data_IF_392423289471
#
_entry.id   IF_392423289471
#
_cell.length_a   1.000
_cell.length_b   1.000
_cell.length_c   1.000
_cell.angle_alpha   90.00
_cell.angle_beta   90.00
_cell.angle_gamma   90.00
#
_symmetry.space_group_name_H-M   'P 1'
#
loop_
_entity.id
_entity.type
_entity.pdbx_description
1 polymer ?
#
# COMPACT_ATOMS: atom_id res chain seq x y z
N UNK A 1 -14.56 -0.61 -6.61
CA UNK A 1 -15.58 0.57 -7.29
C UNK A 1 -14.87 1.55 -8.13
N UNK A 2 -14.63 1.45 -9.31
CA UNK A 2 -14.09 2.83 -9.92
C UNK A 2 -15.23 3.70 -10.44
N UNK A 3 -15.75 4.91 -9.63
CA UNK A 3 -16.46 5.81 -10.12
C UNK A 3 -16.27 6.22 -11.82
N UNK A 4 -17.85 6.16 -12.68
CA UNK A 4 -17.42 6.15 -13.93
C UNK A 4 -16.91 5.37 -14.77
N UNK A 5 -16.52 4.03 -14.30
CA UNK A 5 -16.10 3.11 -14.99
C UNK A 5 -16.51 1.80 -14.55
N UNK A 6 -16.81 1.12 -16.09
CA UNK A 6 -17.28 -0.28 -15.47
C UNK A 6 -17.77 -1.21 -14.04
N UNK A 7 -18.48 -1.24 -13.51
CA UNK A 7 -18.87 -1.64 -12.21
C UNK A 7 -18.99 -3.21 -12.65
N UNK A 8 -18.27 -3.55 -11.93
CA UNK A 8 -18.58 -5.71 -11.72
C UNK A 8 -18.34 -5.17 -10.05
N UNK A 9 -19.57 -5.70 -9.50
CA UNK A 9 -19.78 -5.63 -7.64
C UNK A 9 -18.52 -5.99 -6.95
N UNK A 10 -18.49 -5.47 -5.94
CA UNK A 10 -17.37 -6.09 -4.84
C UNK A 10 -17.33 -7.51 -4.59
N UNK A 11 -18.04 -8.34 -4.85
CA UNK A 11 -17.89 -9.40 -4.26
C UNK A 11 -17.45 -10.04 -3.18
N UNK A 12 -17.00 -11.27 -2.94
CA UNK A 12 -16.54 -11.64 -1.72
C UNK A 12 -15.35 -10.78 -1.16
N UNK A 13 -14.70 -9.73 -1.41
CA UNK A 13 -13.41 -9.02 -1.38
C UNK A 13 -13.85 -8.49 0.19
N UNK A 14 -15.53 -8.18 0.58
CA UNK A 14 -15.45 -7.04 1.89
C UNK A 14 -15.89 -8.27 2.82
N UNK A 15 -16.08 -9.51 2.44
CA UNK A 15 -16.18 -10.62 3.23
C UNK A 15 -14.75 -10.83 4.13
N UNK A 16 -14.07 -11.39 3.26
CA UNK A 16 -12.24 -11.42 2.78
C UNK A 16 -11.88 -10.74 4.03
N UNK A 17 -11.83 -9.29 3.70
CA UNK A 17 -11.25 -8.10 4.33
C UNK A 17 -11.89 -7.51 5.72
N UNK A 18 -13.38 -8.31 6.40
CA UNK A 18 -13.27 -8.45 7.33
C UNK A 18 -13.27 -9.57 8.22
N UNK A 19 -13.42 -10.73 7.66
CA UNK A 19 -13.08 -11.93 8.46
C UNK A 19 -11.70 -12.79 8.51
N UNK A 20 -10.46 -11.80 8.36
CA UNK A 20 -8.88 -12.32 8.15
C UNK A 20 -8.24 -11.38 9.35
N UNK A 21 -7.35 -11.88 9.73
CA UNK A 21 -6.86 -11.54 11.11
C UNK A 21 -5.55 -10.52 10.05
N UNK A 22 -4.74 -11.57 9.08
CA UNK A 22 -3.92 -10.93 8.35
C UNK A 22 -3.96 -10.32 6.80
N UNK A 23 -4.16 -9.37 6.66
CA UNK A 23 -4.42 -9.05 5.37
C UNK A 23 -3.21 -8.16 4.96
N UNK A 24 -2.77 -8.48 3.59
CA UNK A 24 -1.80 -8.17 2.85
C UNK A 24 -2.04 -7.73 1.63
N UNK A 25 -1.94 -6.45 0.98
CA UNK A 25 -2.10 -5.79 -0.10
C UNK A 25 -0.83 -5.98 -0.98
N UNK A 26 -0.90 -6.72 -2.41
CA UNK A 26 -0.22 -6.69 -3.05
C UNK A 26 -0.37 -5.52 -4.29
N UNK A 27 0.34 -4.51 -4.85
CA UNK A 27 0.32 -4.09 -5.57
C UNK A 27 1.38 -3.18 -5.97
N UNK A 28 1.51 -2.32 -7.81
CA UNK A 28 2.23 -1.65 -7.60
C UNK A 28 2.12 -0.87 -6.79
N UNK A 29 3.19 0.57 -6.44
CA UNK A 29 3.20 1.71 -5.61
C UNK A 29 2.66 2.46 -6.34
N UNK A 30 3.11 2.82 -7.22
CA UNK A 30 2.19 3.96 -8.17
C UNK A 30 1.53 3.43 -9.40
N UNK A 31 0.13 4.54 -10.02
CA UNK A 31 -0.28 4.03 -10.92
C UNK A 31 0.09 4.22 -12.30
N UNK A 32 0.01 4.22 -13.70
CA UNK A 32 0.89 3.79 -14.91
C UNK A 32 1.21 5.41 -14.76
N UNK A 33 0.85 6.04 -14.82
CA UNK A 33 1.15 7.51 -14.87
C UNK A 33 2.39 8.07 -13.08
N UNK A 34 2.40 7.62 -13.06
CA UNK A 34 3.62 7.70 -11.80
C UNK A 34 3.19 8.38 -10.63
N UNK A 35 1.49 8.84 -10.54
CA UNK A 35 1.01 8.89 -9.31
C UNK A 35 0.98 7.92 -7.81
N UNK A 36 1.02 8.52 -7.07
CA UNK A 36 1.30 7.32 -5.52
C UNK A 36 -0.05 6.95 -5.39
N UNK A 37 0.16 5.61 -5.03
CA UNK A 37 -1.34 4.75 -4.55
C UNK A 37 -1.76 4.45 -3.34
N UNK A 38 -0.35 4.95 -2.45
CA UNK A 38 -0.43 5.17 -1.11
C UNK A 38 -0.78 6.63 -0.38
N UNK A 39 -1.68 6.95 -0.43
CA UNK A 39 -2.16 7.88 -0.01
C UNK A 39 -2.47 8.71 1.49
N UNK A 40 -2.16 9.47 1.88
CA UNK A 40 -2.94 10.35 3.21
C UNK A 40 -4.43 9.67 3.13
N UNK A 41 -5.26 9.49 2.18
CA UNK A 41 -6.55 9.47 2.47
C UNK A 41 -7.33 8.32 0.86
N UNK A 42 -7.68 7.22 1.06
CA UNK A 42 -7.91 6.68 -0.08
C UNK A 42 -9.44 7.86 -0.64
N UNK A 43 -9.14 8.10 -2.13
CA UNK A 43 -10.09 9.10 -2.93
C UNK A 43 -11.05 8.03 -3.84
N UNK A 44 -11.02 6.71 -3.66
CA UNK A 44 -12.14 5.76 -3.92
C UNK A 44 -12.73 5.19 -3.04
N UNK A 45 -13.88 4.82 -3.76
CA UNK A 45 -14.74 3.96 -2.93
C UNK A 45 -13.77 3.16 -2.05
N UNK A 46 -13.80 2.64 -0.37
CA UNK A 46 -13.44 1.98 1.06
C UNK A 46 -13.73 0.49 0.37
N UNK A 47 -13.03 -0.46 0.47
CA UNK A 47 -13.20 -1.90 0.60
C UNK A 47 -13.88 -2.10 2.21
N UNK A 48 -12.89 -1.65 2.97
CA UNK A 48 -12.74 -1.61 4.12
C UNK A 48 -12.00 -0.89 4.89
N UNK A 49 -12.30 -0.32 6.04
CA UNK A 49 -11.68 0.59 7.17
C UNK A 49 -10.73 0.15 7.90
N UNK A 50 -9.79 0.38 8.31
CA UNK A 50 -8.53 -0.42 9.40
C UNK A 50 -8.16 -1.53 8.64
N UNK A 51 -8.20 -2.16 7.78
CA UNK A 51 -8.54 -3.51 7.33
C UNK A 51 -6.74 -4.01 7.19
N UNK A 52 -6.32 -3.46 6.79
CA UNK A 52 -4.50 -3.56 6.06
C UNK A 52 -3.64 -2.89 7.17
N UNK A 53 -2.79 -4.25 7.55
CA UNK A 53 -1.59 -3.93 7.95
C UNK A 53 -0.51 -3.79 7.04
N UNK A 54 -0.23 -4.65 6.73
CA UNK A 54 0.86 -4.59 5.36
C UNK A 54 0.66 -4.55 3.59
N UNK A 55 1.33 -3.71 3.40
CA UNK A 55 1.42 -3.52 1.98
C UNK A 55 2.79 -3.88 1.41
N UNK A 56 2.87 -5.07 0.35
CA UNK A 56 3.75 -5.08 -0.40
C UNK A 56 3.93 -4.63 -1.83
N UNK A 57 4.90 -3.93 -2.36
CA UNK A 57 4.68 -3.32 -3.33
C UNK A 57 6.04 -3.67 -4.73
N UNK A 58 6.06 -3.18 -5.75
CA UNK A 58 6.96 -3.52 -6.82
C UNK A 58 8.66 -2.56 -6.17
N UNK A 59 8.30 -1.88 -4.81
CA UNK A 59 9.26 -0.65 -4.30
C UNK A 59 9.81 -1.00 -3.34
N UNK A 60 8.54 -1.40 -2.43
CA UNK A 60 9.03 -1.85 -1.03
C UNK A 60 7.99 -2.50 -0.31
N UNK A 61 8.33 -3.23 0.70
CA UNK A 61 7.69 -3.99 2.13
C UNK A 61 7.46 -2.79 3.31
N UNK A 62 5.86 -2.31 3.49
CA UNK A 62 5.60 -1.33 4.20
C UNK A 62 4.61 -1.93 5.35
N UNK A 63 4.83 -1.81 6.46
CA UNK A 63 3.21 -1.93 7.38
C UNK A 63 2.46 -0.53 7.59
N UNK A 64 1.60 -0.69 8.51
CA UNK A 64 0.42 0.36 8.77
C UNK A 64 0.79 0.41 10.16
N UNK A 65 1.31 1.69 10.80
CA UNK A 65 1.19 2.02 12.31
C UNK A 65 0.68 3.10 12.53
N UNK A 66 -0.22 3.14 13.31
CA UNK A 66 -0.91 4.68 13.80
C UNK A 66 -1.33 5.49 12.57
N UNK A 67 -1.68 5.01 11.39
CA UNK A 67 -1.98 5.30 10.47
C UNK A 67 -0.98 6.40 9.02
N UNK A 68 0.15 5.85 9.55
CA UNK A 68 1.38 5.79 8.84
C UNK A 68 1.71 4.69 8.30
N UNK A 69 2.39 4.74 7.01
CA UNK A 69 3.00 3.65 6.43
C UNK A 69 4.48 3.80 7.14
N UNK A 70 4.94 3.05 7.68
CA UNK A 70 6.47 2.36 7.84
C UNK A 70 7.07 1.26 6.93
N UNK A 71 8.04 1.73 6.45
CA UNK A 71 9.11 1.12 5.53
C UNK A 71 9.75 0.10 6.32
N UNK A 72 9.69 -1.19 5.92
CA UNK A 72 10.51 -2.13 6.48
C UNK A 72 11.51 -2.51 5.48
N UNK A 73 11.13 -3.17 4.16
CA UNK A 73 11.97 -3.34 3.26
C UNK A 73 12.13 -2.44 2.13
N UNK A 74 13.10 -2.48 1.11
CA UNK A 74 13.29 -1.80 0.27
C UNK A 74 13.66 -2.67 -0.75
N UNK A 75 13.04 -2.79 -2.36
CA UNK A 75 13.23 -4.04 -3.07
C UNK A 75 14.72 -4.11 -4.10
N UNK A 76 15.26 -4.95 -4.68
CA UNK A 76 16.50 -4.68 -4.83
C UNK A 76 17.03 -3.75 -5.81
N UNK A 77 17.78 -2.74 -5.65
CA UNK A 77 18.41 -1.84 -6.70
C UNK A 77 17.25 -0.23 -6.09
N UNK A 78 16.30 -0.53 -5.55
CA UNK A 78 15.45 0.64 -5.07
C UNK A 78 16.20 1.50 -4.32
N UNK A 79 16.28 2.95 -3.88
CA UNK A 79 16.62 3.66 -3.25
C UNK A 79 15.47 4.04 -2.13
N UNK A 80 15.95 4.51 -0.91
CA UNK A 80 15.19 5.28 -0.20
C UNK A 80 14.18 5.97 -0.33
N UNK A 81 15.20 6.72 -1.16
CA UNK A 81 14.67 8.55 -1.79
C UNK A 81 14.10 8.55 -2.90
N UNK A 82 13.67 7.25 -3.80
CA UNK A 82 12.85 6.82 -4.38
C UNK A 82 11.52 6.38 -3.80
N UNK A 83 11.56 6.01 -2.92
CA UNK A 83 10.42 5.21 -2.26
C UNK A 83 9.42 6.73 -1.51
N UNK A 84 10.41 7.60 -0.82
CA UNK A 84 9.90 8.49 -0.58
C UNK A 84 9.11 9.61 -1.20
N UNK A 85 9.29 9.90 -2.30
CA UNK A 85 9.29 10.53 -3.87
C UNK A 85 7.96 10.08 -4.29
N UNK A 86 7.80 8.55 -4.35
CA UNK A 86 6.63 8.03 -5.07
C UNK A 86 5.61 7.42 -3.32
N UNK A 87 5.51 8.21 -2.31
CA UNK A 87 4.94 7.78 -1.28
C UNK A 87 4.02 9.24 -0.93
N UNK A 88 2.80 9.54 -0.99
CA UNK A 88 2.23 10.71 -1.00
C UNK A 88 1.72 10.72 0.40
N UNK A 89 1.49 9.42 1.02
CA UNK A 89 1.02 9.14 2.69
C UNK A 89 2.28 9.40 3.54
N UNK A 90 1.66 9.85 4.81
CA UNK A 90 2.97 9.95 6.00
C UNK A 90 3.79 8.68 5.94
N UNK A 91 4.81 8.60 5.96
CA UNK A 91 6.09 7.34 5.49
C UNK A 91 7.08 7.35 6.78
N UNK A 92 7.08 6.69 7.76
CA UNK A 92 7.91 6.41 8.64
C UNK A 92 9.47 6.10 7.89
N UNK A 93 10.39 6.53 8.05
CA UNK A 93 11.56 5.78 7.19
C UNK A 93 12.59 5.72 8.84
N UNK A 94 13.04 3.97 9.19
CA UNK A 94 13.89 3.65 10.11
C UNK A 94 14.65 4.55 9.43
N UNK A 95 16.12 4.68 10.39
CA UNK A 95 17.78 5.11 10.34
C UNK A 95 18.34 3.51 9.27
N UNK A 96 18.09 2.13 9.44
CA UNK A 96 18.11 1.09 8.47
C UNK A 96 17.48 0.75 7.94
N UNK A 97 17.07 0.86 6.38
CA UNK A 97 15.45 0.03 5.50
C UNK A 97 17.05 -0.99 4.85
N UNK A 98 16.42 -2.33 5.17
CA UNK A 98 17.21 -3.02 4.55
C UNK A 98 16.72 -3.76 3.28
N UNK A 99 17.55 -4.20 2.27
CA UNK A 99 17.04 -5.02 0.89
C UNK A 99 16.25 -6.06 0.85
N UNK A 100 15.52 -6.61 0.43
CA UNK A 100 14.56 -7.79 0.75
C UNK A 100 15.59 -8.71 0.04
N UNK A 101 15.16 -9.72 0.79
CA UNK A 101 16.34 -11.48 0.44
C UNK A 101 15.51 -12.53 -0.58
N UNK A 102 15.34 -13.00 -1.27
CA UNK A 102 14.70 -14.01 -1.68
C UNK A 102 15.33 -15.68 -1.66
#
# INVERSE_FOLDING_TARGET
MIPGKLVKGMGGAMDLVAGAENIIVLMTHASKDGESKLLPKCNLPLTGAGCIKRVLTDLAYLEIENGAFVLKERAPGVSVEEIVAKTAGELVVPEHVPEMTF
#
